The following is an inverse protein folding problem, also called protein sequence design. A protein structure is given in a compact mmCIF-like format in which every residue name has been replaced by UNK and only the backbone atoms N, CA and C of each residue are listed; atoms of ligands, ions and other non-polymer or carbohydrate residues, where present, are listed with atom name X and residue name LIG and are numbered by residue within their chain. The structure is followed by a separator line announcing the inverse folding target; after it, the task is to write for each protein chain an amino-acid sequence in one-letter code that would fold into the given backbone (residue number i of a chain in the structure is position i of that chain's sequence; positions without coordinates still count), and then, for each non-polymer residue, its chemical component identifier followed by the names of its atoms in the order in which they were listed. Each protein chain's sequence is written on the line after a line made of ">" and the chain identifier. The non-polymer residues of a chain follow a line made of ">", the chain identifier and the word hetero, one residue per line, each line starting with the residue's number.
data_IF_984082368982
#
_entry.id   IF_984082368982
#
_cell.length_a   1.000
_cell.length_b   1.000
_cell.length_c   1.000
_cell.angle_alpha   90.00
_cell.angle_beta   90.00
_cell.angle_gamma   90.00
#
_symmetry.space_group_name_H-M   'P 1'
#
loop_
_entity.id
_entity.type
_entity.pdbx_description
1 polymer ?
#
# COMPACT_ATOMS: atom_id res chain seq x y z
N UNK A 1 -8.21 18.67 -24.75
CA UNK A 1 -8.08 19.19 -23.56
C UNK A 1 -9.17 18.78 -22.36
N UNK A 2 -10.60 18.51 -22.48
CA UNK A 2 -11.24 17.40 -21.52
C UNK A 2 -10.65 16.50 -21.08
N UNK A 3 -10.03 15.61 -21.58
CA UNK A 3 -9.18 14.50 -21.20
C UNK A 3 -8.22 14.52 -20.37
N UNK A 4 -7.57 15.43 -20.68
CA UNK A 4 -6.05 15.85 -19.57
C UNK A 4 -6.71 16.22 -18.74
N UNK A 5 -7.62 17.05 -18.72
CA UNK A 5 -8.21 17.50 -17.33
C UNK A 5 -8.63 16.44 -16.33
N UNK A 6 -9.50 15.53 -16.56
CA UNK A 6 -9.84 14.08 -16.56
C UNK A 6 -9.07 13.83 -15.44
N UNK A 7 -7.78 12.94 -16.19
CA UNK A 7 -6.57 12.43 -16.02
C UNK A 7 -6.10 13.55 -15.14
N UNK A 8 -5.81 14.58 -14.90
CA UNK A 8 -5.03 15.57 -13.79
C UNK A 8 -6.24 15.03 -12.55
N UNK A 9 -6.85 15.62 -12.35
CA UNK A 9 -8.45 15.49 -11.70
C UNK A 9 -7.97 14.02 -10.89
N UNK A 10 -8.07 13.21 -11.88
CA UNK A 10 -7.81 11.79 -10.80
C UNK A 10 -6.71 11.28 -10.43
N UNK A 11 -5.14 12.05 -11.15
CA UNK A 11 -4.35 12.10 -10.53
C UNK A 11 -3.74 12.73 -9.09
N UNK A 12 -4.75 13.82 -8.81
CA UNK A 12 -4.73 15.00 -7.94
C UNK A 12 -5.49 14.45 -6.64
N UNK A 13 -6.27 13.64 -6.92
CA UNK A 13 -7.28 12.97 -5.73
C UNK A 13 -6.58 11.58 -5.45
N UNK A 14 -5.65 10.86 -6.54
CA UNK A 14 -5.06 9.64 -5.79
C UNK A 14 -3.72 10.30 -4.89
N UNK A 15 -3.24 11.31 -5.55
CA UNK A 15 -1.79 12.05 -4.53
C UNK A 15 -2.30 12.20 -3.22
N UNK A 16 -3.57 13.01 -3.23
CA UNK A 16 -4.03 13.32 -1.58
C UNK A 16 -4.87 12.10 -1.01
N UNK A 17 -5.06 11.38 -1.11
CA UNK A 17 -5.90 10.32 -0.68
C UNK A 17 -3.77 8.96 -0.09
N UNK A 18 -3.37 9.03 -0.88
CA UNK A 18 -2.04 8.40 -0.87
C UNK A 18 -1.26 9.33 0.23
N UNK A 19 -0.88 11.02 0.10
CA UNK A 19 -0.27 11.40 1.40
C UNK A 19 -1.33 11.41 2.61
N UNK A 20 -2.59 11.06 2.50
CA UNK A 20 -3.46 11.08 3.84
C UNK A 20 -2.69 10.05 4.52
N UNK A 21 -3.12 8.70 3.83
CA UNK A 21 -2.46 7.40 4.21
C UNK A 21 -1.67 7.33 4.62
N UNK A 22 -0.23 8.03 4.03
CA UNK A 22 0.92 7.56 4.45
C UNK A 22 1.13 8.52 5.55
N UNK A 23 1.00 9.72 5.51
CA UNK A 23 0.47 10.95 7.09
C UNK A 23 -0.03 9.79 8.41
N UNK A 24 -1.02 8.92 7.82
CA UNK A 24 -1.73 7.97 9.38
C UNK A 24 -0.89 6.71 9.63
N UNK A 25 0.29 6.03 8.76
CA UNK A 25 1.20 5.25 8.77
C UNK A 25 2.30 5.72 9.38
N UNK A 26 2.50 6.78 9.08
CA UNK A 26 3.85 7.36 9.79
C UNK A 26 3.61 7.91 11.21
N UNK A 27 2.65 8.04 11.56
CA UNK A 27 2.13 8.07 12.79
C UNK A 27 2.25 6.79 13.71
N UNK A 28 2.20 6.07 13.11
CA UNK A 28 2.00 4.53 13.82
C UNK A 28 0.99 4.30 15.12
N UNK A 29 -0.11 4.71 14.81
CA UNK A 29 -1.43 5.20 15.89
C UNK A 29 -2.31 3.93 15.62
N UNK A 30 -2.52 3.03 14.56
CA UNK A 30 -3.45 2.61 14.03
C UNK A 30 -3.71 1.14 14.62
N UNK A 31 -4.66 0.70 14.93
CA UNK A 31 -4.49 -0.77 15.01
C UNK A 31 -4.12 -1.59 14.01
N UNK A 32 -3.34 -3.03 14.21
CA UNK A 32 -3.26 -3.44 13.10
C UNK A 32 -3.56 -3.60 12.04
N UNK A 33 -5.10 -3.91 12.12
CA UNK A 33 -5.80 -4.19 10.40
C UNK A 33 -5.62 -2.97 10.08
N UNK A 34 -6.31 -1.83 10.09
CA UNK A 34 -6.09 -0.57 9.99
C UNK A 34 -5.13 -0.11 9.49
N UNK A 35 -3.87 -0.29 10.02
CA UNK A 35 -2.28 -0.27 9.50
C UNK A 35 -1.87 -0.75 7.87
N UNK A 36 -2.41 -2.56 8.45
CA UNK A 36 -1.97 -3.12 6.60
C UNK A 36 -2.77 -3.07 6.06
N UNK A 37 -4.21 -2.85 6.13
CA UNK A 37 -5.31 -2.09 5.48
C UNK A 37 -4.73 -0.68 4.72
N UNK A 38 -4.46 0.39 5.13
CA UNK A 38 -3.99 1.70 5.01
C UNK A 38 -2.54 1.13 4.17
N UNK A 39 -1.25 0.70 4.40
CA UNK A 39 -0.21 0.01 3.99
C UNK A 39 -0.79 -0.24 2.74
N UNK A 40 -1.41 -1.12 2.71
CA UNK A 40 -1.39 -1.89 1.04
C UNK A 40 -2.61 -0.66 0.06
N UNK A 41 -3.29 0.00 0.67
CA UNK A 41 -3.68 0.59 0.23
C UNK A 41 -3.34 1.69 -0.84
N UNK A 42 -2.40 2.47 0.15
CA UNK A 42 -0.81 3.48 -0.36
C UNK A 42 0.03 2.49 -1.62
N UNK A 43 0.23 1.38 -1.59
CA UNK A 43 1.10 1.06 -2.53
C UNK A 43 -0.21 0.33 -3.95
N UNK A 44 -1.15 0.33 -3.82
CA UNK A 44 -2.23 0.28 -4.86
C UNK A 44 -2.15 1.61 -5.18
N UNK A 45 -2.25 2.88 -4.63
CA UNK A 45 -2.45 4.48 -4.96
C UNK A 45 -1.25 4.79 -5.79
N UNK A 46 0.02 4.13 -5.29
CA UNK A 46 1.12 4.39 -5.66
C UNK A 46 1.36 3.84 -6.85
N UNK A 47 1.14 2.35 -7.36
CA UNK A 47 0.77 1.66 -8.32
C UNK A 47 0.10 2.55 -9.49
N UNK A 48 -1.49 2.77 -9.10
CA UNK A 48 -1.77 3.40 -10.56
C UNK A 48 -1.39 4.98 -10.34
N UNK A 49 -0.68 5.39 -10.07
CA UNK A 49 -0.16 6.56 -9.98
C UNK A 49 1.22 6.68 -11.00
N UNK A 50 2.16 5.19 -11.25
CA UNK A 50 2.93 5.37 -11.73
C UNK A 50 2.38 4.65 -13.35
N UNK A 51 1.23 3.94 -12.96
CA UNK A 51 0.94 3.47 -14.39
C UNK A 51 -0.93 3.49 -14.05
N UNK A 52 -1.00 5.06 -15.28
CA UNK A 52 -2.13 5.84 -15.65
C UNK A 52 -3.15 5.16 -15.94
N UNK A 53 -3.15 3.72 -16.50
CA UNK A 53 -4.18 2.88 -16.96
C UNK A 53 -4.29 1.67 -15.55
N UNK A 54 -3.93 2.06 -14.77
CA UNK A 54 -4.43 0.69 -13.32
C UNK A 54 -5.49 1.46 -12.79
N UNK A 55 -6.56 0.84 -12.32
CA UNK A 55 -7.32 0.99 -11.50
C UNK A 55 -6.72 0.52 -9.77
N UNK A 56 -6.57 1.35 -8.97
CA UNK A 56 -5.71 1.05 -7.70
C UNK A 56 -6.48 -0.26 -6.91
N UNK A 57 -8.21 -0.34 -6.79
CA UNK A 57 -8.33 -1.49 -6.33
C UNK A 57 -8.21 -2.72 -6.77
N UNK A 58 -7.41 -2.88 -8.33
CA UNK A 58 -7.12 -4.32 -8.74
C UNK A 58 -5.71 -4.07 -9.00
N UNK A 59 -4.96 -3.58 -7.75
CA UNK A 59 -3.44 -3.78 -8.12
C UNK A 59 -3.46 -4.64 -6.60
N UNK A 60 -2.61 -6.04 -7.09
CA UNK A 60 -2.42 -6.91 -6.24
C UNK A 60 -0.43 -6.64 -5.65
N UNK A 61 -0.22 -7.50 -5.17
CA UNK A 61 1.66 -7.73 -4.67
C UNK A 61 2.55 -8.16 -6.28
N UNK A 62 1.46 -8.74 -7.11
CA UNK A 62 2.47 -9.34 -8.20
C UNK A 62 2.57 -8.28 -9.41
N UNK A 63 1.49 -7.26 -9.43
CA UNK A 63 0.85 -6.27 -10.26
C UNK A 63 1.99 -4.99 -9.56
N UNK A 64 2.18 -4.68 -8.56
CA UNK A 64 3.30 -3.79 -7.97
C UNK A 64 4.51 -3.85 -7.76
N UNK A 65 4.54 -5.06 -7.65
CA UNK A 65 6.37 -6.09 -7.83
C UNK A 65 6.79 -5.60 -9.15
N UNK A 66 5.82 -5.54 -10.08
CA UNK A 66 6.32 -5.46 -11.79
C UNK A 66 6.58 -3.73 -11.78
N UNK A 67 5.26 -3.37 -11.70
CA UNK A 67 5.26 -1.90 -11.99
C UNK A 67 6.52 -1.15 -11.21
N UNK A 68 7.04 -1.69 -10.00
CA UNK A 68 7.93 -1.03 -9.25
C UNK A 68 9.78 -1.35 -9.56
N UNK A 69 9.33 -2.83 -10.60
CA UNK A 69 10.46 -3.30 -10.99
C UNK A 69 11.37 -4.02 -9.52
N UNK A 70 10.44 -4.44 -8.84
CA UNK A 70 11.48 -5.06 -7.40
C UNK A 70 11.71 -6.07 -7.51
N UNK A 71 13.03 -6.33 -6.53
CA UNK A 71 13.96 -7.66 -6.93
C UNK A 71 13.28 -8.44 -6.36
N UNK A 72 13.60 -9.86 -5.58
CA UNK A 72 13.10 -11.12 -5.41
C UNK A 72 13.07 -10.87 -3.90
N UNK A 73 13.68 -10.02 -2.95
CA UNK A 73 13.29 -9.87 -1.67
C UNK A 73 12.15 -9.16 -1.57
N UNK A 74 12.00 -7.41 -2.36
CA UNK A 74 11.69 -6.52 -1.93
C UNK A 74 9.90 -7.01 -2.94
N UNK A 75 9.95 -8.00 -3.42
CA UNK A 75 8.75 -8.72 -4.31
C UNK A 75 7.81 -9.42 -2.95
N UNK A 76 9.07 -10.11 -2.47
CA UNK A 76 8.57 -11.34 -1.25
C UNK A 76 7.80 -10.83 0.01
N UNK A 77 8.64 -9.00 0.42
CA UNK A 77 8.02 -8.37 0.98
C UNK A 77 6.71 -7.68 0.74
N UNK A 78 6.17 -7.34 -0.53
CA UNK A 78 5.40 -6.92 -1.30
C UNK A 78 4.07 -8.16 -1.13
N UNK A 79 4.48 -9.19 -0.77
CA UNK A 79 3.33 -10.05 -1.20
C UNK A 79 3.08 -10.74 0.13
N UNK A 80 3.70 -10.27 1.29
CA UNK A 80 3.52 -10.43 2.69
C UNK A 80 2.74 -9.49 3.09
N UNK A 81 3.09 -8.49 2.51
CA UNK A 81 2.30 -7.41 3.28
C UNK A 81 0.69 -7.41 2.89
N UNK A 82 0.47 -7.54 1.08
CA UNK A 82 -0.75 -7.90 0.87
C UNK A 82 -1.83 -9.43 1.54
N UNK A 83 -0.67 -10.28 2.23
CA UNK A 83 -1.03 -11.53 2.52
C UNK A 83 -1.47 -11.29 3.73
N UNK A 84 -1.04 -10.29 4.94
CA UNK A 84 -1.18 -9.88 6.13
C UNK A 84 -2.56 -8.56 5.67
N UNK A 85 -2.53 -7.86 5.03
CA UNK A 85 -3.89 -6.97 4.75
C UNK A 85 -5.13 -7.96 4.30
N UNK A 86 -5.15 -9.36 3.72
CA UNK A 86 -6.00 -10.08 3.38
C UNK A 86 -6.24 -10.46 4.93
N UNK A 87 -5.44 -10.96 5.67
CA UNK A 87 -5.90 -12.25 6.60
C UNK A 87 -6.80 -11.24 7.32
N UNK A 88 -5.87 -10.04 8.13
CA UNK A 88 -6.32 -8.98 9.10
C UNK A 88 -7.97 -8.73 8.38
N UNK A 89 -8.00 -8.66 7.30
CA UNK A 89 -9.53 -8.26 6.27
C UNK A 89 -10.46 -9.54 7.07
N UNK A 90 -10.01 -10.62 6.84
CA UNK A 90 -11.17 -11.72 7.02
C UNK A 90 -11.34 -12.53 8.26
N UNK A 91 -9.58 -12.51 8.81
CA UNK A 91 -10.03 -13.49 10.20
C UNK A 91 -10.17 -12.59 11.22
N UNK A 92 -10.39 -11.40 11.47
CA UNK A 92 -11.00 -10.30 12.41
C UNK A 92 -10.55 -10.42 13.86
N UNK A 93 -8.90 -10.76 13.65
CA UNK A 93 -8.26 -10.49 14.76
C UNK A 93 -7.71 -11.62 15.46
N UNK A 94 -6.81 -12.56 14.97
CA UNK A 94 -5.88 -13.24 15.57
C UNK A 94 -4.86 -12.13 16.33
N UNK A 95 -4.71 -12.12 17.57
CA UNK A 95 -3.44 -11.92 18.49
C UNK A 95 -2.04 -12.08 18.09
N UNK A 96 -1.63 -11.22 17.38
CA UNK A 96 0.08 -11.98 17.21
C UNK A 96 0.83 -10.80 17.66
N UNK A 97 1.58 -11.36 18.51
CA UNK A 97 2.68 -10.84 19.48
C UNK A 97 2.86 -9.97 18.91
N UNK A 98 2.83 -8.37 20.31
CA UNK A 98 2.77 -6.98 19.87
C UNK A 98 4.52 -6.29 18.96
N UNK A 99 5.89 -7.15 19.51
CA UNK A 99 6.91 -6.77 18.56
C UNK A 99 6.82 -7.57 17.36
N UNK A 100 6.15 -8.58 16.99
CA UNK A 100 6.29 -9.51 15.49
C UNK A 100 5.06 -8.26 14.69
N UNK A 101 4.29 -7.58 15.54
CA UNK A 101 3.20 -6.23 14.75
C UNK A 101 4.48 -5.06 14.45
N UNK A 102 4.82 -5.05 15.75
CA UNK A 102 5.74 -3.55 15.42
C UNK A 102 6.69 -3.61 13.98
N UNK A 103 7.47 -4.95 14.30
CA UNK A 103 8.68 -5.01 13.39
C UNK A 103 7.51 -5.07 11.92
N UNK A 104 7.02 -5.46 11.65
CA UNK A 104 5.79 -5.87 10.51
C UNK A 104 5.51 -4.47 9.96
N UNK A 105 5.12 -3.76 10.84
CA UNK A 105 4.61 -2.32 10.61
C UNK A 105 5.68 -1.60 9.87
N UNK A 106 6.91 -1.56 10.48
CA UNK A 106 8.37 -0.57 10.37
C UNK A 106 8.46 -1.28 8.70
N UNK A 107 8.75 -2.34 8.69
CA UNK A 107 9.00 -3.11 6.99
C UNK A 107 8.31 -2.91 6.40
N UNK A 108 6.45 -2.67 6.29
CA UNK A 108 5.99 -2.16 5.41
C UNK A 108 5.98 -0.72 5.11
N UNK A 109 6.24 0.43 5.96
CA UNK A 109 6.44 1.56 5.72
C UNK A 109 7.95 1.69 4.97
N UNK A 110 8.82 1.23 5.58
CA UNK A 110 10.36 0.79 4.60
C UNK A 110 9.85 0.42 3.31
N UNK A 111 9.16 -0.61 3.25
CA UNK A 111 9.11 -0.86 1.48
C UNK A 111 8.24 -0.05 0.95
N UNK A 112 7.03 0.63 1.57
CA UNK A 112 6.26 1.45 1.16
C UNK A 112 6.88 3.04 0.56
N UNK A 113 7.83 3.26 1.76
CA UNK A 113 8.72 4.77 1.30
C UNK A 113 9.67 4.39 -0.13
N UNK A 114 10.08 3.18 -0.04
CA UNK A 114 11.30 2.23 -1.16
C UNK A 114 10.65 2.85 -2.51
N UNK A 115 9.15 2.79 -2.74
CA UNK A 115 8.71 2.78 -4.32
C UNK A 115 8.53 4.33 -4.74
N UNK A 116 9.08 4.22 -5.51
CA UNK A 116 9.42 5.67 -6.42
C UNK A 116 8.85 5.31 -8.12
#
# INVERSE_FOLDING_TARGET
>A
VRASNRAALRAARLQHEKDELLRKLRRNRLAPRDYFSDASRVVQLKTALKENNIEPATVDAETAARVFSLDPEQSERMRRLFAKSDELRYSGGGSGDGALMSNGRREALELIESLS
#
